data_IF_071594801181
#
_entry.id   IF_071594801181
#
_cell.length_a   1.000
_cell.length_b   1.000
_cell.length_c   1.000
_cell.angle_alpha   90.00
_cell.angle_beta   90.00
_cell.angle_gamma   90.00
#
_symmetry.space_group_name_H-M   'P 1'
#
loop_
_entity.id
_entity.type
_entity.pdbx_description
1 polymer ?
#
# COMPACT_ATOMS: atom_id res chain seq x y z
N UNK A 1 39.41 -5.78 30.15
CA UNK A 1 38.24 -4.82 28.98
C UNK A 1 36.49 -5.43 29.53
N UNK A 2 35.91 -4.70 29.58
CA UNK A 2 34.10 -5.19 29.89
C UNK A 2 33.95 -5.16 28.69
N UNK A 3 33.55 -6.28 28.48
CA UNK A 3 32.58 -7.27 27.62
C UNK A 3 31.39 -6.10 26.73
N UNK A 4 31.39 -6.06 25.38
CA UNK A 4 30.38 -5.28 24.71
C UNK A 4 29.22 -5.30 25.58
N UNK A 5 28.10 -4.47 26.07
CA UNK A 5 26.72 -4.68 26.51
C UNK A 5 25.72 -4.91 25.04
N UNK A 6 26.57 -5.00 24.30
CA UNK A 6 25.76 -5.96 23.21
C UNK A 6 26.36 -7.36 22.50
N UNK A 7 26.52 -8.09 23.25
CA UNK A 7 27.42 -9.38 23.24
C UNK A 7 26.13 -10.42 22.86
N UNK A 8 25.15 -10.32 23.77
CA UNK A 8 24.12 -11.07 23.91
C UNK A 8 22.90 -10.42 22.76
N UNK A 9 22.68 -9.53 21.55
CA UNK A 9 22.48 -9.45 20.47
C UNK A 9 22.70 -10.21 19.14
N UNK A 10 21.50 -11.43 18.87
CA UNK A 10 21.63 -12.88 18.26
C UNK A 10 21.98 -11.64 16.63
N UNK A 11 22.02 -12.47 15.84
CA UNK A 11 22.42 -11.83 14.68
C UNK A 11 20.90 -12.18 13.74
N UNK A 12 20.20 -10.97 13.07
CA UNK A 12 19.19 -11.29 12.56
C UNK A 12 19.15 -12.43 11.53
N UNK A 13 18.24 -13.00 11.10
CA UNK A 13 18.64 -14.02 9.60
C UNK A 13 18.20 -13.06 8.05
N UNK A 14 18.98 -13.49 7.25
CA UNK A 14 18.50 -12.66 5.80
C UNK A 14 17.46 -12.50 5.83
N UNK A 15 16.88 -11.30 5.29
CA UNK A 15 15.34 -11.28 4.41
C UNK A 15 15.43 -11.92 3.46
N UNK A 16 14.92 -12.96 3.14
CA UNK A 16 14.98 -13.95 1.79
C UNK A 16 14.87 -13.32 0.28
N UNK A 17 14.43 -12.17 0.05
CA UNK A 17 13.66 -11.70 -1.47
C UNK A 17 15.37 -10.52 -1.28
N UNK A 18 16.13 -9.89 -0.16
CA UNK A 18 17.53 -8.96 -0.25
C UNK A 18 18.78 -10.25 -0.62
N UNK A 19 18.45 -11.52 0.06
CA UNK A 19 19.49 -12.52 0.21
C UNK A 19 19.81 -12.67 -1.58
N UNK A 20 18.50 -13.43 -1.75
CA UNK A 20 19.00 -13.23 -3.42
C UNK A 20 19.61 -12.58 -4.20
N UNK A 21 19.10 -11.17 -3.86
CA UNK A 21 20.16 -10.10 -4.40
C UNK A 21 21.55 -9.90 -4.10
N UNK A 22 21.43 -10.27 -3.03
CA UNK A 22 23.60 -10.67 -2.93
C UNK A 22 23.92 -11.77 -2.98
N UNK A 23 22.98 -12.24 -3.25
CA UNK A 23 23.61 -14.06 -4.03
C UNK A 23 24.14 -13.94 -5.25
N UNK A 24 23.26 -12.76 -6.13
CA UNK A 24 23.32 -12.58 -7.63
C UNK A 24 23.90 -11.71 -7.56
N UNK A 25 24.56 -9.96 -6.88
CA UNK A 25 25.40 -9.56 -7.38
C UNK A 25 27.02 -10.07 -7.09
N UNK A 26 26.95 -11.33 -5.88
CA UNK A 26 28.40 -11.75 -5.87
C UNK A 26 28.20 -12.90 -6.72
N UNK A 27 27.62 -13.92 -7.28
CA UNK A 27 27.55 -14.56 -8.63
C UNK A 27 28.90 -13.79 -9.69
N UNK A 28 29.85 -14.49 -9.88
CA UNK A 28 30.59 -14.16 -11.61
C UNK A 28 29.98 -14.48 -12.53
N UNK A 29 29.24 -15.14 -12.65
CA UNK A 29 28.44 -15.71 -14.08
C UNK A 29 28.22 -14.62 -15.18
N UNK A 30 28.86 -14.61 -15.97
CA UNK A 30 28.13 -13.78 -17.01
C UNK A 30 26.12 -13.43 -17.43
N UNK A 31 25.83 -15.19 -17.12
CA UNK A 31 24.82 -15.69 -17.23
C UNK A 31 24.00 -15.47 -16.27
N UNK A 32 23.80 -15.08 -15.05
CA UNK A 32 22.80 -14.77 -14.06
C UNK A 32 21.72 -13.62 -14.32
N UNK A 33 20.91 -14.22 -13.52
CA UNK A 33 19.34 -14.11 -13.99
C UNK A 33 18.94 -13.07 -12.27
N UNK A 34 18.54 -12.40 -12.63
CA UNK A 34 17.74 -12.39 -11.11
C UNK A 34 16.25 -11.99 -11.17
N UNK A 35 15.51 -13.30 -11.08
CA UNK A 35 13.93 -12.94 -10.90
C UNK A 35 13.19 -12.99 -9.33
N UNK A 36 14.08 -12.88 -8.45
CA UNK A 36 13.86 -12.49 -7.22
C UNK A 36 13.35 -10.87 -6.63
N UNK A 37 13.99 -10.03 -7.80
CA UNK A 37 13.39 -8.68 -7.67
C UNK A 37 12.34 -8.13 -7.77
N UNK A 38 11.21 -7.85 -7.20
CA UNK A 38 9.76 -7.15 -7.51
C UNK A 38 10.11 -5.64 -7.85
N UNK A 39 11.00 -5.62 -9.03
CA UNK A 39 11.37 -4.25 -9.52
C UNK A 39 11.35 -4.35 -11.28
N UNK A 40 10.58 -3.02 -12.07
CA UNK A 40 10.64 -3.48 -13.60
C UNK A 40 12.21 -2.72 -13.90
N UNK A 41 12.65 -3.56 -15.06
CA UNK A 41 13.69 -3.38 -15.53
C UNK A 41 13.53 -3.53 -17.19
N UNK A 42 14.48 -2.98 -17.85
CA UNK A 42 14.63 -2.70 -19.52
C UNK A 42 15.03 -4.39 -19.69
N UNK A 43 15.10 -4.26 -21.10
CA UNK A 43 15.64 -5.70 -21.82
C UNK A 43 16.53 -6.03 -21.71
N UNK A 44 17.33 -5.29 -21.27
CA UNK A 44 19.14 -5.49 -20.92
C UNK A 44 19.25 -5.38 -19.41
N UNK A 45 17.84 -5.60 -18.86
CA UNK A 45 17.91 -6.43 -17.09
C UNK A 45 18.63 -4.80 -16.29
N UNK A 46 18.21 -3.58 -17.16
CA UNK A 46 18.84 -2.38 -15.96
C UNK A 46 17.81 -1.97 -15.10
N UNK A 47 17.94 -0.84 -14.04
CA UNK A 47 16.58 0.05 -13.47
C UNK A 47 16.30 0.51 -14.85
N UNK A 48 14.95 1.04 -14.77
CA UNK A 48 14.29 2.79 -15.78
C UNK A 48 13.70 3.33 -15.22
N UNK A 49 14.15 4.76 -15.22
CA UNK A 49 13.73 5.64 -14.73
C UNK A 49 12.53 6.64 -16.09
N UNK A 50 11.26 6.27 -15.64
CA UNK A 50 10.77 6.49 -16.60
C UNK A 50 10.41 7.88 -17.04
N UNK A 51 10.49 8.30 -18.22
CA UNK A 51 10.67 9.66 -19.19
C UNK A 51 9.79 10.82 -18.73
N UNK A 52 8.74 10.45 -18.20
CA UNK A 52 7.76 11.50 -17.75
C UNK A 52 8.69 11.24 -16.19
N UNK A 53 9.05 10.34 -15.33
CA UNK A 53 9.73 10.92 -14.32
C UNK A 53 10.52 12.01 -14.11
N UNK A 54 11.50 11.50 -15.13
CA UNK A 54 12.58 12.59 -15.48
C UNK A 54 12.01 14.09 -16.04
N UNK A 55 11.36 14.32 -16.74
CA UNK A 55 10.81 15.39 -16.96
C UNK A 55 10.60 16.10 -16.07
N UNK A 56 9.74 15.17 -15.31
CA UNK A 56 9.12 16.20 -13.87
C UNK A 56 10.14 16.56 -12.78
N UNK A 57 11.35 15.68 -12.51
CA UNK A 57 12.20 16.27 -12.19
C UNK A 57 13.29 17.10 -12.62
N UNK A 58 12.96 17.56 -13.91
CA UNK A 58 13.35 18.44 -14.91
C UNK A 58 13.12 20.00 -14.42
N UNK A 59 11.99 19.30 -14.53
CA UNK A 59 10.66 20.82 -14.37
C UNK A 59 11.35 21.64 -12.60
N UNK A 60 11.19 20.19 -11.66
CA UNK A 60 11.14 20.75 -10.21
C UNK A 60 12.49 20.78 -9.74
N UNK A 61 14.02 20.93 -10.44
CA UNK A 61 15.11 21.77 -10.00
C UNK A 61 14.98 22.75 -10.92
N UNK A 62 14.72 22.54 -11.84
CA UNK A 62 14.52 24.32 -12.40
C UNK A 62 13.14 25.54 -11.82
N UNK A 63 12.87 25.10 -11.08
CA UNK A 63 11.24 26.05 -10.53
C UNK A 63 12.31 26.97 -9.25
N UNK A 64 12.84 27.92 -9.24
CA UNK A 64 13.17 28.81 -7.90
C UNK A 64 12.73 29.30 -7.31
N UNK A 65 11.36 28.91 -6.91
CA UNK A 65 10.61 29.26 -6.13
C UNK A 65 10.93 28.43 -5.16
N UNK A 66 11.32 27.16 -5.20
CA UNK A 66 10.95 25.53 -4.50
C UNK A 66 11.78 25.77 -3.27
N UNK A 67 12.07 25.59 -1.92
CA UNK A 67 12.55 25.03 -0.74
C UNK A 67 12.41 24.11 -0.65
N UNK A 68 13.41 23.81 0.33
CA UNK A 68 13.61 22.62 0.96
C UNK A 68 12.87 22.51 2.55
N UNK A 69 12.56 23.13 3.04
CA UNK A 69 11.70 23.03 4.14
C UNK A 69 10.61 22.09 4.19
N UNK A 70 10.70 21.85 5.55
CA UNK A 70 9.89 21.06 6.03
C UNK A 70 7.99 20.35 5.73
N UNK A 71 7.72 19.32 5.05
CA UNK A 71 6.13 19.42 5.17
C UNK A 71 5.45 19.78 6.47
N UNK A 72 4.13 19.63 5.94
CA UNK A 72 2.92 19.78 7.47
C UNK A 72 3.41 18.21 7.70
N UNK A 73 3.06 17.33 9.08
CA UNK A 73 2.99 16.00 9.30
C UNK A 73 2.29 14.95 8.36
N UNK A 74 0.90 15.29 7.82
CA UNK A 74 0.17 14.13 6.90
C UNK A 74 0.68 14.91 5.16
N UNK A 75 1.84 15.36 5.72
CA UNK A 75 2.47 15.49 4.09
C UNK A 75 1.91 16.65 3.20
N UNK A 76 2.43 16.72 1.90
CA UNK A 76 2.16 17.57 0.53
C UNK A 76 0.87 17.35 0.43
N UNK A 77 0.05 18.17 0.85
CA UNK A 77 -1.59 18.61 0.68
C UNK A 77 -2.37 18.40 -1.20
N UNK A 78 -1.04 18.52 -2.03
CA UNK A 78 -1.57 18.63 -3.59
C UNK A 78 -1.51 17.11 -3.70
N UNK A 79 -0.34 16.81 -3.66
CA UNK A 79 0.12 14.89 -3.43
C UNK A 79 -0.78 14.18 -2.90
N UNK A 80 -1.52 14.53 -1.60
CA UNK A 80 -2.58 13.93 -1.22
C UNK A 80 -4.01 13.87 -1.46
N UNK A 81 -4.06 14.95 -2.08
CA UNK A 81 -5.40 15.20 -2.84
C UNK A 81 -5.59 14.53 -4.68
N UNK A 82 -4.00 14.68 -4.95
CA UNK A 82 -4.32 13.67 -6.12
C UNK A 82 -4.22 12.22 -6.02
N UNK A 83 -3.64 11.59 -4.83
CA UNK A 83 -3.74 10.50 -4.13
C UNK A 83 -5.09 9.65 -4.04
N UNK A 84 -5.81 10.56 -3.54
CA UNK A 84 -7.66 10.47 -3.43
C UNK A 84 -7.79 10.20 -4.42
N UNK A 85 -7.56 11.15 -4.91
CA UNK A 85 -8.55 11.26 -6.62
C UNK A 85 -8.18 10.09 -7.29
N UNK A 86 -6.77 9.45 -7.33
CA UNK A 86 -6.12 8.26 -8.46
C UNK A 86 -7.00 7.32 -7.91
N UNK A 87 -6.95 6.97 -6.57
CA UNK A 87 -7.99 5.47 -6.50
C UNK A 87 -9.14 5.83 -6.42
N UNK A 88 -9.82 6.95 -5.44
CA UNK A 88 -11.12 6.72 -5.43
C UNK A 88 -12.00 7.21 -6.76
N UNK A 89 -10.96 7.49 -7.27
CA UNK A 89 -11.72 8.34 -8.71
C UNK A 89 -12.04 9.42 -8.31
N UNK A 90 -12.02 10.70 -9.60
CA UNK A 90 -12.27 12.04 -9.35
C UNK A 90 -13.84 12.26 -8.95
N UNK A 91 -14.66 11.77 -9.55
CA UNK A 91 -16.07 11.64 -8.85
C UNK A 91 -16.79 11.23 -8.21
N UNK A 92 -15.83 10.72 -7.28
CA UNK A 92 -15.91 9.51 -5.40
C UNK A 92 -16.90 10.37 -5.04
N UNK A 93 -18.12 10.04 -4.78
CA UNK A 93 -18.79 10.60 -4.12
C UNK A 93 -18.54 10.63 -2.62
N UNK A 94 -17.61 9.94 -1.65
CA UNK A 94 -16.40 10.22 -0.65
C UNK A 94 -16.05 11.59 -0.75
N UNK A 95 -15.48 11.31 -1.90
CA UNK A 95 -14.37 12.92 -1.79
C UNK A 95 -15.24 14.32 -2.05
N UNK A 96 -16.40 14.48 -2.54
CA UNK A 96 -17.31 15.39 -2.61
C UNK A 96 -18.22 15.56 -1.49
N UNK A 97 -17.89 14.78 -0.40
CA UNK A 97 -18.88 14.42 1.01
C UNK A 97 -17.59 14.80 1.87
N UNK A 98 -16.38 15.31 1.68
CA UNK A 98 -15.44 14.79 2.33
C UNK A 98 -14.84 14.11 3.24
N UNK A 99 -15.30 12.74 3.01
CA UNK A 99 -15.27 12.21 3.93
C UNK A 99 -13.87 11.24 3.83
N UNK A 100 -13.14 11.39 2.59
CA UNK A 100 -11.41 10.44 2.55
C UNK A 100 -10.53 11.76 3.28
N UNK A 101 -9.90 11.43 4.30
CA UNK A 101 -8.49 11.94 4.67
C UNK A 101 -7.48 10.85 3.99
N UNK A 102 -6.35 11.82 3.28
CA UNK A 102 -5.27 11.10 3.32
C UNK A 102 -4.18 12.10 3.47
N UNK A 103 -3.59 11.04 4.03
CA UNK A 103 -2.06 11.11 4.86
C UNK A 103 -0.83 10.44 3.42
N UNK A 104 0.66 11.12 3.47
CA UNK A 104 1.78 10.91 2.84
C UNK A 104 2.48 9.74 3.82
N UNK A 105 2.68 8.70 3.39
CA UNK A 105 3.57 7.81 4.09
C UNK A 105 4.82 7.76 3.29
N UNK A 106 5.73 6.59 3.90
CA UNK A 106 6.41 6.05 3.44
C UNK A 106 6.53 5.02 2.55
N UNK A 107 6.23 5.14 1.29
CA UNK A 107 5.61 4.04 0.50
C UNK A 107 4.51 3.65 1.21
N UNK A 108 4.22 2.34 0.41
CA UNK A 108 3.21 1.23 0.92
C UNK A 108 3.21 0.65 2.28
N UNK A 109 4.81 0.31 2.26
CA UNK A 109 5.20 -0.01 3.43
C UNK A 109 4.80 1.08 4.79
N UNK A 110 5.31 2.01 4.94
CA UNK A 110 4.96 3.19 5.34
C UNK A 110 3.47 3.57 5.68
N UNK A 111 2.38 3.24 4.66
CA UNK A 111 1.12 3.29 4.64
C UNK A 111 0.43 2.11 5.55
N UNK A 112 1.20 1.12 5.26
CA UNK A 112 0.51 -0.42 5.51
C UNK A 112 0.73 -0.32 7.18
N UNK A 113 2.04 0.05 7.61
CA UNK A 113 2.48 0.64 9.36
C UNK A 113 2.04 1.46 9.46
N UNK A 114 1.14 2.63 9.42
CA UNK A 114 0.71 3.94 9.69
C UNK A 114 -0.75 3.01 10.30
N UNK A 115 -1.86 2.76 9.22
CA UNK A 115 -2.55 2.26 8.55
C UNK A 115 -2.93 1.39 9.92
N UNK A 116 -1.92 0.45 10.22
CA UNK A 116 -1.96 -0.91 11.11
C UNK A 116 -2.13 0.11 12.80
N UNK A 117 -1.05 0.81 12.92
CA UNK A 117 -0.78 1.39 14.35
C UNK A 117 -2.56 1.74 14.54
N UNK A 118 -3.00 2.77 14.02
CA UNK A 118 -4.01 3.35 13.92
C UNK A 118 -5.18 2.50 14.39
N UNK A 119 -5.37 1.54 13.45
CA UNK A 119 -6.67 0.23 14.02
C UNK A 119 -6.22 -0.14 14.75
N UNK A 120 -4.95 -0.40 15.58
CA UNK A 120 -4.55 -0.91 16.66
C UNK A 120 -4.62 -0.15 17.70
N UNK A 121 -4.97 1.55 17.79
CA UNK A 121 -5.10 2.24 18.77
C UNK A 121 -6.85 2.40 18.79
N UNK A 122 -7.40 2.43 17.80
CA UNK A 122 -8.79 2.88 17.71
C UNK A 122 -9.37 2.38 17.56
N UNK A 123 -9.36 1.39 16.86
CA UNK A 123 -10.65 0.32 16.11
C UNK A 123 -10.48 -0.85 17.10
N UNK A 124 -12.03 -1.03 17.30
CA UNK A 124 -12.46 -2.01 18.39
C UNK A 124 -12.47 -3.27 18.75
N UNK A 125 -11.91 -3.67 17.36
CA UNK A 125 -11.62 -5.64 16.62
C UNK A 125 -10.01 -4.89 16.28
N UNK A 126 -9.11 -5.92 16.75
CA UNK A 126 -7.57 -6.25 16.20
C UNK A 126 -7.15 -7.37 15.59
N UNK A 127 -7.88 -8.26 15.32
CA UNK A 127 -7.84 -9.39 14.55
C UNK A 127 -7.69 -8.95 13.02
N UNK A 128 -6.75 -9.13 12.16
CA UNK A 128 -6.77 -8.86 10.65
C UNK A 128 -6.20 -9.96 10.11
N UNK A 129 -6.90 -10.58 8.67
CA UNK A 129 -7.15 -11.33 7.94
C UNK A 129 -6.23 -11.01 6.99
N UNK A 130 -5.42 -11.75 6.38
CA UNK A 130 -4.19 -11.57 5.35
C UNK A 130 -4.60 -12.93 4.49
N UNK A 131 -4.26 -13.25 3.14
CA UNK A 131 -4.87 -13.97 2.23
C UNK A 131 -3.61 -14.74 2.08
N UNK A 132 -3.00 -15.77 1.82
CA UNK A 132 -2.27 -17.27 2.05
C UNK A 132 -1.89 -17.65 0.96
N UNK A 133 -1.40 -17.71 0.22
CA UNK A 133 -0.22 -16.92 0.52
C UNK A 133 -0.06 -15.21 0.39
N UNK A 134 0.58 -14.53 0.59
CA UNK A 134 0.83 -12.63 0.74
C UNK A 134 2.26 -12.54 0.66
N UNK A 135 2.44 -11.03 0.73
CA UNK A 135 3.45 -10.80 0.51
C UNK A 135 3.95 -10.55 1.91
N UNK A 136 5.28 -10.99 2.12
CA UNK A 136 5.91 -11.62 2.67
C UNK A 136 6.07 -10.53 4.43
N UNK A 137 6.26 -9.67 3.92
CA UNK A 137 6.11 -8.60 5.44
C UNK A 137 4.67 -7.96 5.60
N UNK A 138 3.71 -8.69 5.29
CA UNK A 138 2.25 -8.29 6.24
C UNK A 138 2.04 -8.76 7.16
N UNK A 139 2.35 -9.55 7.32
CA UNK A 139 2.86 -10.05 9.04
C UNK A 139 3.51 -9.90 10.05
N UNK A 140 4.47 -9.43 9.42
CA UNK A 140 5.31 -8.78 10.67
C UNK A 140 4.87 -6.97 10.32
N UNK A 141 4.66 -6.84 9.51
CA UNK A 141 4.16 -4.95 9.33
C UNK A 141 3.05 -5.04 10.74
N UNK A 142 2.07 -5.88 10.52
CA UNK A 142 0.83 -6.09 11.30
C UNK A 142 0.84 -6.01 12.56
N UNK A 143 1.52 -7.42 12.68
CA UNK A 143 1.77 -8.14 14.14
C UNK A 143 2.44 -6.59 14.92
N UNK A 144 3.81 -6.00 14.24
CA UNK A 144 4.03 -4.87 14.76
C UNK A 144 3.35 -3.78 14.92
N UNK A 145 2.43 -3.61 14.19
CA UNK A 145 1.12 -2.40 14.35
C UNK A 145 0.53 -2.84 15.60
N UNK A 146 0.86 -3.99 15.88
CA UNK A 146 -0.53 -4.24 17.59
C UNK A 146 -1.82 -5.27 16.62
N UNK A 147 -1.78 -5.54 15.36
CA UNK A 147 -2.94 -6.47 15.37
C UNK A 147 -2.50 -8.25 15.35
N UNK A 148 -3.68 -8.50 16.09
CA UNK A 148 -3.53 -9.97 15.51
C UNK A 148 -3.53 -10.72 14.06
N UNK A 149 -2.48 -11.27 13.98
CA UNK A 149 -2.49 -11.84 12.40
C UNK A 149 -3.13 -13.40 11.95
N UNK A 150 -4.21 -13.19 11.21
CA UNK A 150 -4.90 -14.62 10.79
C UNK A 150 -4.90 -14.29 8.91
N UNK A 151 -4.94 -15.59 8.60
CA UNK A 151 -4.96 -16.19 7.43
C UNK A 151 -6.40 -16.43 6.90
N UNK A 152 -6.63 -15.98 5.11
CA UNK A 152 -7.87 -16.69 4.79
C UNK A 152 -7.45 -17.12 3.62
N UNK A 153 -8.04 -18.07 2.93
CA UNK A 153 -7.45 -19.38 1.80
C UNK A 153 -7.19 -18.25 0.34
N UNK A 154 -6.91 -17.83 -0.28
CA UNK A 154 -6.70 -17.32 -1.48
C UNK A 154 -6.25 -18.21 -2.71
N UNK A 155 -5.18 -18.69 -2.65
CA UNK A 155 -4.62 -19.51 -4.06
C UNK A 155 -4.52 -21.10 -4.07
N UNK A 156 -4.95 -21.97 -4.85
CA UNK A 156 -5.42 -22.70 -4.95
C UNK A 156 -4.29 -23.49 -5.97
N UNK A 157 -3.28 -23.86 -5.64
CA UNK A 157 -2.20 -24.76 -5.98
C UNK A 157 -2.47 -25.77 -7.23
N UNK A 158 -3.92 -26.20 -6.85
CA UNK A 158 -4.54 -27.75 -7.72
C UNK A 158 -4.99 -26.98 -9.24
N UNK A 159 -5.88 -26.05 -9.12
CA UNK A 159 -6.23 -24.65 -10.00
C UNK A 159 -5.53 -23.77 -10.41
N UNK A 160 -4.40 -23.62 -9.86
CA UNK A 160 -3.93 -22.10 -10.10
C UNK A 160 -4.20 -20.88 -10.31
N UNK A 161 -5.74 -21.03 -9.77
CA UNK A 161 -6.50 -19.78 -9.29
C UNK A 161 -6.87 -19.21 -8.34
N UNK A 162 -7.51 -19.00 -8.34
CA UNK A 162 -8.19 -18.16 -6.81
C UNK A 162 -8.92 -19.02 -6.39
N UNK A 163 -8.68 -20.02 -5.26
CA UNK A 163 -9.32 -20.67 -3.95
C UNK A 163 -10.43 -19.35 -3.47
N UNK A 164 -11.85 -19.09 -4.76
CA UNK A 164 -12.33 -18.77 -4.49
C UNK A 164 -13.60 -19.02 -3.12
N UNK A 165 -13.73 -19.94 -3.59
CA UNK A 165 -14.84 -20.82 -2.21
C UNK A 165 -14.46 -20.93 -0.53
N UNK A 166 -12.88 -20.85 -0.80
CA UNK A 166 -12.09 -21.45 0.61
C UNK A 166 -12.19 -19.48 1.32
N UNK A 167 -11.47 -18.58 -0.05
CA UNK A 167 -11.92 -17.04 0.85
C UNK A 167 -13.29 -16.83 1.40
N UNK A 168 -14.22 -17.41 0.77
CA UNK A 168 -15.35 -17.15 0.92
C UNK A 168 -15.88 -17.59 2.81
N UNK A 169 -15.69 -18.69 2.66
CA UNK A 169 -15.43 -19.77 4.08
C UNK A 169 -15.05 -19.32 4.90
N UNK A 170 -14.04 -18.75 4.71
CA UNK A 170 -12.93 -17.98 5.80
C UNK A 170 -13.42 -16.69 6.08
N UNK A 171 -13.58 -15.79 5.22
CA UNK A 171 -13.90 -14.83 5.42
C UNK A 171 -15.48 -14.63 6.03
N UNK A 172 -16.74 -15.77 5.39
CA UNK A 172 -17.55 -15.46 6.03
C UNK A 172 -17.76 -16.01 7.77
N UNK A 173 -16.60 -17.05 7.93
CA UNK A 173 -16.41 -17.40 9.54
C UNK A 173 -15.70 -16.45 10.22
N UNK A 174 -15.47 -15.58 9.61
CA UNK A 174 -14.54 -14.26 10.25
C UNK A 174 -15.23 -13.61 11.22
N UNK A 175 -15.04 -12.98 12.74
CA UNK A 175 -15.56 -12.51 13.38
C UNK A 175 -16.25 -10.71 12.93
N UNK A 176 -17.44 -10.53 13.23
CA UNK A 176 -17.34 -9.23 13.31
C UNK A 176 -16.70 -7.90 13.26
N UNK A 177 -17.04 -7.10 12.12
CA UNK A 177 -15.33 -5.97 12.07
C UNK A 177 -14.65 -6.76 12.11
N UNK A 178 -13.68 -7.86 12.15
CA UNK A 178 -12.51 -7.88 11.65
C UNK A 178 -11.95 -7.18 10.32
N UNK A 179 -10.84 -6.52 10.53
CA UNK A 179 -9.54 -6.23 9.31
C UNK A 179 -9.37 -7.16 8.42
N UNK A 180 -9.89 -6.93 6.79
CA UNK A 180 -9.78 -8.06 5.80
C UNK A 180 -8.09 -6.94 4.93
N UNK A 181 -7.52 -7.32 4.60
CA UNK A 181 -6.14 -6.94 4.02
C UNK A 181 -6.18 -7.89 2.42
N UNK A 182 -7.09 -6.60 1.34
CA UNK A 182 -6.81 -7.16 0.54
C UNK A 182 -5.91 -6.70 -0.76
N UNK A 183 -5.51 -7.31 -1.51
CA UNK A 183 -4.62 -6.68 -3.07
C UNK A 183 -5.66 -6.08 -3.65
N UNK A 184 -5.33 -4.43 -4.08
CA UNK A 184 -6.51 -4.06 -4.83
C UNK A 184 -6.20 -4.47 -6.45
N UNK A 185 -5.50 -5.01 -6.67
CA UNK A 185 -4.85 -6.03 -8.46
C UNK A 185 -3.52 -6.45 -8.07
N UNK A 186 -3.33 -7.78 -9.20
CA UNK A 186 -1.52 -7.63 -9.20
C UNK A 186 -1.19 -8.63 -7.51
N UNK A 187 -2.15 -9.20 -7.13
CA UNK A 187 -1.62 -9.73 -5.79
C UNK A 187 -0.37 -10.22 -5.77
N UNK A 188 0.20 -10.15 -4.81
CA UNK A 188 1.79 -10.69 -4.76
C UNK A 188 1.85 -11.79 -3.09
N UNK A 189 1.99 -12.91 -3.70
CA UNK A 189 3.19 -13.38 -5.07
C UNK A 189 2.18 -13.68 -5.88
N UNK A 190 1.25 -14.15 -6.26
CA UNK A 190 0.52 -15.43 -7.17
C UNK A 190 0.29 -14.77 -8.52
N UNK A 191 0.11 -13.53 -8.73
CA UNK A 191 -0.36 -13.01 -9.76
C UNK A 191 -1.92 -12.82 -10.02
N UNK A 192 -2.77 -13.56 -9.48
CA UNK A 192 -3.88 -14.21 -9.48
C UNK A 192 -5.15 -13.20 -8.82
N UNK A 193 -5.78 -12.44 -9.14
CA UNK A 193 -7.09 -11.30 -8.99
C UNK A 193 -8.44 -11.89 -9.00
N UNK A 194 -9.37 -11.74 -8.18
CA UNK A 194 -10.50 -12.23 -8.30
C UNK A 194 -11.33 -11.27 -9.92
N UNK A 195 -11.94 -11.99 -10.38
CA UNK A 195 -13.07 -11.47 -11.58
C UNK A 195 -13.91 -10.14 -10.59
N UNK A 196 -14.55 -9.38 -11.35
CA UNK A 196 -15.33 -8.08 -11.00
C UNK A 196 -16.76 -8.91 -10.55
N UNK A 197 -16.68 -9.84 -10.73
CA UNK A 197 -18.25 -10.76 -9.94
C UNK A 197 -17.74 -11.44 -9.18
N UNK A 198 -16.43 -11.74 -8.85
CA UNK A 198 -16.24 -12.15 -7.47
C UNK A 198 -15.56 -11.15 -6.61
N UNK A 199 -15.51 -10.26 -6.71
CA UNK A 199 -15.08 -8.81 -6.40
C UNK A 199 -16.68 -8.64 -5.96
N UNK A 200 -17.69 -8.59 -6.56
CA UNK A 200 -19.05 -8.07 -6.08
C UNK A 200 -19.18 -9.28 -4.64
N UNK A 201 -19.10 -10.31 -4.95
CA UNK A 201 -19.59 -11.23 -4.03
C UNK A 201 -18.71 -11.23 -2.45
N UNK A 202 -17.61 -10.94 -2.84
CA UNK A 202 -16.51 -10.33 -1.54
C UNK A 202 -17.22 -9.23 -1.27
N UNK A 203 -17.24 -8.24 -1.50
CA UNK A 203 -18.12 -6.82 -1.09
C UNK A 203 -19.21 -7.15 -0.24
N UNK A 204 -20.09 -7.94 -0.96
CA UNK A 204 -21.53 -8.35 -0.34
C UNK A 204 -21.33 -8.88 0.95
N UNK A 205 -20.11 -10.01 0.86
CA UNK A 205 -20.32 -11.03 2.01
C UNK A 205 -19.42 -9.67 3.06
N UNK A 206 -18.45 -9.29 3.08
CA UNK A 206 -18.06 -8.35 3.94
C UNK A 206 -18.87 -7.59 4.56
N UNK A 207 -20.16 -6.80 3.96
CA UNK A 207 -20.98 -6.00 4.26
C UNK A 207 -21.44 -7.10 5.06
N UNK A 208 -22.11 -8.06 5.20
CA UNK A 208 -23.86 -8.65 5.35
C UNK A 208 -22.47 -9.26 6.68
N UNK A 209 -20.76 -9.50 7.21
CA UNK A 209 -19.93 -9.34 8.41
C UNK A 209 -19.86 -8.68 9.08
N UNK A 210 -19.94 -7.39 8.18
CA UNK A 210 -19.66 -5.93 8.98
C UNK A 210 -17.87 -6.15 8.87
N UNK A 211 -17.00 -6.91 8.31
CA UNK A 211 -15.93 -6.46 8.07
C UNK A 211 -14.97 -5.30 7.24
N UNK A 212 -14.03 -5.07 7.75
CA UNK A 212 -13.52 -3.60 7.67
C UNK A 212 -12.40 -3.91 6.19
N UNK A 213 -12.52 -3.37 5.24
CA UNK A 213 -11.84 -3.48 3.97
C UNK A 213 -10.42 -2.65 4.14
N UNK A 214 -8.80 -3.43 4.20
CA UNK A 214 -7.43 -2.37 4.24
C UNK A 214 -7.07 -2.77 3.16
N UNK A 215 -7.16 -2.11 1.62
CA UNK A 215 -6.58 -2.39 0.50
C UNK A 215 -5.29 -2.35 0.43
N UNK A 216 -4.00 -2.80 0.10
CA UNK A 216 -3.05 -2.75 -0.74
C UNK A 216 -2.83 -2.63 -1.96
N UNK A 217 -2.28 -1.38 -2.62
CA UNK A 217 -2.76 -1.11 -4.12
C UNK A 217 -1.35 -0.26 -4.30
N UNK A 218 -0.27 -1.25 -4.91
CA UNK A 218 1.43 -1.37 -5.47
C UNK A 218 1.49 -1.25 -6.36
N UNK A 219 0.34 -1.70 -7.35
CA UNK A 219 0.32 -1.92 -8.91
C UNK A 219 -0.48 -1.59 -9.69
N UNK A 220 -1.58 -0.35 -9.56
CA UNK A 220 -2.43 0.15 -10.02
C UNK A 220 -1.63 0.56 -11.90
N UNK A 221 -2.20 0.42 -12.56
CA UNK A 221 -1.92 0.77 -14.30
C UNK A 221 -0.57 -0.67 -14.44
N UNK A 222 -0.34 -1.40 -13.42
CA UNK A 222 0.31 -3.17 -14.21
C UNK A 222 -0.26 -4.38 -14.50
N UNK A 223 -1.44 -4.19 -13.84
CA UNK A 223 -2.47 -5.27 -13.73
C UNK A 223 -3.02 -5.48 -15.21
N UNK A 224 -3.98 -4.13 -15.67
CA UNK A 224 -4.38 -3.66 -16.99
C UNK A 224 -3.93 -2.96 -18.00
N UNK A 225 -2.85 -2.14 -17.40
CA UNK A 225 -2.67 -1.28 -18.34
C UNK A 225 -2.95 0.43 -18.27
N UNK A 226 -4.69 0.19 -17.32
CA UNK A 226 -5.37 0.80 -16.88
C UNK A 226 -5.58 1.56 -15.84
N UNK A 227 -4.79 2.73 -15.04
CA UNK A 227 -5.08 3.03 -13.94
C UNK A 227 -6.97 2.70 -13.07
N UNK A 228 -7.26 3.14 -14.17
CA UNK A 228 -9.38 2.95 -13.60
C UNK A 228 -9.49 1.42 -13.09
N UNK A 229 -9.14 0.61 -14.27
CA UNK A 229 -9.77 -0.73 -13.81
C UNK A 229 -9.01 -1.32 -12.42
N UNK A 230 -7.72 -0.96 -12.54
CA UNK A 230 -6.61 -1.48 -11.60
C UNK A 230 -7.21 -0.92 -10.36
N UNK A 231 -7.95 0.15 -10.21
CA UNK A 231 -8.53 0.48 -8.88
C UNK A 231 -9.93 0.20 -8.69
N UNK A 232 -10.74 -0.40 -9.33
CA UNK A 232 -11.96 -1.19 -9.77
C UNK A 232 -12.27 -1.69 -8.28
N UNK A 233 -11.93 -2.48 -7.76
CA UNK A 233 -12.35 -3.19 -6.67
C UNK A 233 -12.35 -2.59 -5.58
N UNK A 234 -11.50 -1.29 -5.24
CA UNK A 234 -11.56 -0.06 -3.99
C UNK A 234 -12.66 1.01 -4.49
N UNK A 235 -13.36 0.92 -5.59
CA UNK A 235 -14.44 1.72 -5.99
C UNK A 235 -15.09 1.30 -5.75
N UNK A 236 -15.52 -0.15 -6.27
CA UNK A 236 -16.59 -1.12 -5.84
C UNK A 236 -17.31 -0.76 -4.27
N UNK A 237 -16.14 -0.63 -3.51
CA UNK A 237 -16.21 -0.65 -1.75
C UNK A 237 -16.83 1.09 -1.52
N UNK A 238 -16.06 1.63 -2.60
CA UNK A 238 -16.42 3.19 -1.77
C UNK A 238 -17.67 3.77 -1.85
N UNK A 239 -18.12 2.98 -3.45
CA UNK A 239 -19.22 3.52 -4.28
C UNK A 239 -20.77 3.15 -3.44
N UNK A 240 -20.79 2.45 -2.51
CA UNK A 240 -21.75 2.09 -1.64
C UNK A 240 -21.77 2.43 -0.19
N UNK A 241 -20.61 3.82 -0.10
CA UNK A 241 -20.59 4.45 1.10
C UNK A 241 -20.24 3.40 2.25
N UNK A 242 -19.14 2.53 2.20
CA UNK A 242 -19.20 1.87 3.03
C UNK A 242 -17.34 3.08 3.54
N UNK A 243 -17.04 2.13 4.72
CA UNK A 243 -15.69 2.88 5.16
C UNK A 243 -14.63 1.66 4.76
N UNK A 244 -13.29 2.31 4.55
CA UNK A 244 -12.10 1.45 4.62
C UNK A 244 -11.56 1.92 4.41
N UNK A 245 -9.50 1.37 4.51
CA UNK A 245 -8.59 1.88 4.34
C UNK A 245 -7.99 1.60 2.60
N UNK A 246 -7.04 2.33 2.47
CA UNK A 246 -6.45 2.22 1.53
C UNK A 246 -5.12 2.66 1.23
N UNK A 247 -4.00 1.72 1.59
CA UNK A 247 -2.30 1.61 1.28
C UNK A 247 -1.77 2.30 -0.36
N UNK A 248 -1.63 2.77 -0.82
CA UNK A 248 -0.86 3.16 -2.23
C UNK A 248 0.50 3.05 -2.43
N UNK A 249 0.85 2.99 -2.97
CA UNK A 249 2.74 2.76 -3.28
C UNK A 249 2.92 3.60 -4.62
N UNK A 250 4.18 4.41 -5.01
CA UNK A 250 3.75 4.60 -6.26
C UNK A 250 5.59 3.86 -6.44
N UNK A 251 5.79 3.41 -5.95
CA UNK A 251 7.40 2.35 -6.14
C UNK A 251 7.37 1.85 -7.40
N UNK A 252 6.20 1.20 -7.95
CA UNK A 252 6.48 0.36 -9.43
C UNK A 252 5.42 1.02 -10.25
N UNK A 253 4.34 1.55 -10.32
CA UNK A 253 3.71 2.72 -11.23
C UNK A 253 4.60 3.88 -12.00
N UNK A 254 5.29 4.51 -10.89
CA UNK A 254 6.26 5.35 -11.18
C UNK A 254 7.89 5.05 -11.32
N UNK A 255 8.20 4.12 -10.86
CA UNK A 255 9.36 3.66 -11.00
C UNK A 255 10.39 4.16 -9.54
N UNK A 256 9.44 4.77 -8.72
CA UNK A 256 10.37 5.79 -7.29
C UNK A 256 10.38 4.97 -6.29
N UNK A 257 10.95 3.50 -6.80
CA UNK A 257 11.33 2.51 -5.80
C UNK A 257 11.77 3.36 -4.30
N UNK A 258 12.91 3.99 -4.76
CA UNK A 258 14.23 4.50 -3.32
C UNK A 258 13.43 5.82 -2.60
N UNK A 259 12.51 6.61 -3.33
CA UNK A 259 12.16 7.68 -2.95
C UNK A 259 11.17 7.48 -1.84
N UNK A 260 10.91 6.27 -1.68
CA UNK A 260 9.88 5.89 -0.54
C UNK A 260 8.06 6.92 -0.62
N UNK A 261 7.95 6.87 -1.81
CA UNK A 261 6.72 7.46 -2.22
C UNK A 261 5.27 7.02 -1.65
N UNK A 262 4.19 7.34 -1.21
CA UNK A 262 2.94 6.40 -0.60
C UNK A 262 2.04 7.10 -0.08
N UNK A 263 0.91 7.09 -0.09
CA UNK A 263 -0.50 7.50 0.68
C UNK A 263 -1.31 6.31 1.04
N UNK A 264 -1.67 6.52 2.40
CA UNK A 264 -3.11 5.96 3.13
C UNK A 264 -3.66 6.78 3.37
N UNK A 265 -5.12 6.46 2.26
CA UNK A 265 -6.24 6.88 2.61
C UNK A 265 -7.32 5.82 3.21
N UNK A 266 -7.89 7.01 3.86
CA UNK A 266 -9.33 6.78 5.11
C UNK A 266 -10.87 6.98 4.44
N UNK A 267 -11.56 6.11 4.35
CA UNK A 267 -12.27 6.44 3.94
C UNK A 267 -13.95 6.29 4.66
N UNK A 268 -14.33 7.54 5.37
CA UNK A 268 -15.19 7.38 6.82
C UNK A 268 -16.38 7.75 6.14
N UNK A 269 -17.24 7.25 7.36
CA UNK A 269 -18.67 8.11 7.23
C UNK A 269 -19.33 9.24 7.03
N UNK A 270 -18.74 10.30 7.54
CA UNK A 270 -19.12 11.49 7.96
C UNK A 270 -17.55 12.37 7.57
N UNK A 271 -17.80 13.52 7.11
CA UNK A 271 -16.42 14.87 7.17
C UNK A 271 -15.72 15.18 8.35
N UNK A 272 -16.95 15.00 9.63
CA UNK A 272 -16.74 15.09 10.80
C UNK A 272 -15.74 14.09 11.67
N UNK A 273 -16.08 13.11 11.16
CA UNK A 273 -15.38 11.20 11.50
C UNK A 273 -13.90 11.28 10.85
N UNK A 274 -13.76 12.08 9.40
CA UNK A 274 -12.56 11.98 8.73
C UNK A 274 -11.47 12.94 9.43
N UNK A 275 -12.06 14.19 9.74
CA UNK A 275 -10.91 15.34 10.42
C UNK A 275 -10.67 14.48 11.61
N UNK A 276 -11.26 13.84 12.53
CA UNK A 276 -10.75 13.10 13.36
C UNK A 276 -9.82 12.01 13.55
N UNK A 277 -9.88 11.27 12.51
CA UNK A 277 -9.23 10.18 11.72
C UNK A 277 -7.83 10.91 11.52
N UNK A 278 -7.93 11.96 10.77
CA UNK A 278 -6.22 12.52 10.50
C UNK A 278 -6.17 13.40 11.19
N UNK A 279 -6.93 13.91 12.65
CA UNK A 279 -5.77 14.40 14.22
C UNK A 279 -4.84 13.52 15.06
N UNK A 280 -5.81 12.14 14.97
CA UNK A 280 -5.03 10.79 15.04
C UNK A 280 -3.80 10.64 14.44
N UNK A 281 -4.06 10.39 13.09
CA UNK A 281 -3.11 9.90 12.22
C UNK A 281 -1.72 10.98 12.72
N UNK A 282 -1.94 12.06 12.44
CA UNK A 282 -0.92 13.06 13.24
C UNK A 282 -0.13 12.50 14.12
N UNK A 283 -0.52 12.39 15.11
CA UNK A 283 -0.22 11.27 16.15
C UNK A 283 0.65 10.36 16.42
N UNK A 284 0.12 9.24 15.39
CA UNK A 284 1.02 7.95 14.79
C UNK A 284 2.15 8.44 14.22
N UNK A 285 2.18 9.32 13.18
CA UNK A 285 3.44 9.54 12.61
C UNK A 285 3.92 10.84 12.96
N UNK A 286 3.55 11.58 13.46
CA UNK A 286 4.90 12.19 14.58
C UNK A 286 6.34 11.42 14.84
N UNK A 287 5.50 10.53 16.15
CA UNK A 287 6.96 10.00 16.57
C UNK A 287 7.41 9.04 15.85
N UNK A 288 6.73 8.58 14.57
CA UNK A 288 7.40 7.47 13.66
C UNK A 288 8.55 8.26 12.80
N UNK A 289 8.36 9.24 12.58
CA UNK A 289 9.00 10.20 11.37
C UNK A 289 8.78 11.29 11.42
N UNK A 290 8.15 12.12 11.88
CA UNK A 290 7.84 13.71 12.27
C UNK A 290 6.97 13.93 10.59
N UNK A 291 7.46 14.33 9.37
CA UNK A 291 7.01 14.68 8.64
C UNK A 291 7.46 13.38 7.32
N UNK A 292 7.11 13.49 6.36
CA UNK A 292 7.33 12.79 4.88
C UNK A 292 8.26 13.42 3.49
N UNK A 293 9.08 12.81 2.89
CA UNK A 293 10.07 12.96 2.56
C UNK A 293 9.23 14.31 1.31
N UNK A 294 9.72 15.11 1.00
CA UNK A 294 9.35 16.43 -0.41
C UNK A 294 9.79 15.67 -2.14
N UNK A 295 10.51 14.79 -2.25
CA UNK A 295 11.20 15.24 -3.07
C UNK A 295 10.24 14.29 -4.35
N UNK A 296 10.14 13.08 -4.10
CA UNK A 296 9.51 11.81 -4.82
C UNK A 296 7.40 12.36 -4.69
N UNK A 297 7.26 12.81 -3.61
CA UNK A 297 5.85 13.34 -3.60
C UNK A 297 5.79 14.68 -4.12
N UNK A 298 6.28 15.39 -4.69
CA UNK A 298 6.53 17.05 -5.51
C UNK A 298 6.64 16.08 -6.82
N UNK A 299 7.41 14.90 -7.38
CA UNK A 299 7.66 14.27 -8.60
C UNK A 299 5.88 13.98 -8.70
N UNK A 300 5.42 13.34 -8.17
CA UNK A 300 4.17 12.38 -8.34
C UNK A 300 2.84 13.61 -8.21
N UNK A 301 2.83 14.60 -7.43
CA UNK A 301 1.67 15.36 -8.02
C UNK A 301 2.47 16.48 -9.44
N UNK A 302 3.30 16.82 -9.79
CA UNK A 302 3.55 17.20 -10.42
C UNK A 302 3.10 16.27 -12.02
N UNK A 303 3.63 15.41 -11.98
CA UNK A 303 2.63 14.13 -13.10
C UNK A 303 1.31 14.24 -12.78
N UNK A 304 0.50 14.14 -11.92
CA UNK A 304 -0.51 13.91 -11.44
C UNK A 304 -1.63 15.42 -11.91
N UNK A 305 -0.81 16.33 -11.76
CA UNK A 305 -1.44 17.22 -12.47
C UNK A 305 -1.45 17.75 -13.51
N UNK A 306 -0.62 17.33 -14.40
CA UNK A 306 -0.09 17.45 -16.25
C UNK A 306 -1.06 16.34 -16.09
N UNK A 307 -1.89 16.73 -16.86
CA UNK A 307 -2.99 15.60 -18.04
C UNK A 307 -3.10 16.20 -19.72
#
# INVERSE_FOLDING_TARGET
MADSVFNHVVRAPEDPILGVTVAYNKDTSPNKLNLGVGAYRTEEGKPLVLSVVRQAEQSLVNDPSRVKEYLPIIGLAEFNKLSAKLICGADSPAIQENRVTTVQCLSGTGSLRVGGEFLARHYHERTIYIPQPTWGNHPKVFTLAGLSVKYYRYYDPGTRGLDFQGLLEDLGSAPSGAVVLLHACAHNPTGVDPTVEQWEQIRQLMRSKQLLPFFDSAYQGFASGSLDADAQSVRMFVADGGECLVAQSYAKNMGLYGERVGALSIVCKTSDVAGKVESQLKLVIRPMYSNPPLHGASIVATILRDK
#
